data_IF_446560698217
#
_entry.id   IF_446560698217
#
_cell.length_a   1.000
_cell.length_b   1.000
_cell.length_c   1.000
_cell.angle_alpha   90.00
_cell.angle_beta   90.00
_cell.angle_gamma   90.00
#
_symmetry.space_group_name_H-M   'P 1'
#
loop_
_entity.id
_entity.type
_entity.pdbx_description
1 polymer ?
#
# COMPACT_ATOMS: atom_id res chain seq x y z
N UNK A 1 3.67 5.74 -12.22
CA UNK A 1 3.06 6.29 -11.51
C UNK A 1 2.41 5.16 -10.96
N UNK A 2 1.89 5.76 -9.37
CA UNK A 2 1.88 4.11 -8.36
C UNK A 2 0.32 3.26 -8.50
N UNK A 3 -0.58 4.47 -9.05
CA UNK A 3 -1.95 4.29 -9.67
C UNK A 3 -1.97 3.57 -10.80
N UNK A 4 -1.02 3.38 -11.80
CA UNK A 4 -1.20 2.47 -13.12
C UNK A 4 -0.60 1.08 -12.47
N UNK A 5 0.67 1.19 -11.72
CA UNK A 5 1.07 -0.06 -11.27
C UNK A 5 0.24 -1.16 -10.38
N UNK A 6 -0.46 -0.78 -9.92
CA UNK A 6 -1.53 -1.41 -9.13
C UNK A 6 -2.22 -2.80 -10.10
N UNK A 7 -1.98 -3.70 -9.75
CA UNK A 7 -2.62 -5.04 -10.65
C UNK A 7 -2.86 -6.52 -9.69
N UNK A 8 -2.91 -7.55 -10.12
CA UNK A 8 -3.50 -8.53 -9.46
C UNK A 8 -2.83 -10.17 -10.36
N UNK A 9 -3.12 -11.06 -8.66
CA UNK A 9 -2.16 -12.03 -9.10
C UNK A 9 -3.31 -13.11 -9.09
N UNK A 10 -3.68 -14.00 -9.59
CA UNK A 10 -4.41 -15.66 -8.87
C UNK A 10 -3.36 -16.85 -8.73
N UNK A 11 -4.07 -17.26 -8.13
CA UNK A 11 -3.58 -18.82 -7.91
C UNK A 11 -4.75 -19.33 -7.47
N UNK A 12 -5.18 -20.14 -8.63
CA UNK A 12 -6.05 -20.93 -9.11
C UNK A 12 -5.93 -22.60 -7.89
N UNK A 13 -4.91 -22.93 -7.73
CA UNK A 13 -4.74 -24.14 -6.74
C UNK A 13 -5.25 -24.19 -5.55
N UNK A 14 -4.80 -22.78 -4.88
CA UNK A 14 -5.01 -22.18 -3.66
C UNK A 14 -6.52 -21.38 -3.59
N UNK A 15 -7.19 -20.92 -4.71
CA UNK A 15 -8.14 -20.25 -4.56
C UNK A 15 -7.85 -18.74 -4.16
N UNK A 16 -6.94 -18.30 -4.34
CA UNK A 16 -6.36 -17.06 -3.73
C UNK A 16 -6.01 -15.89 -4.88
N UNK A 17 -6.81 -14.65 -4.88
CA UNK A 17 -6.01 -13.53 -5.28
C UNK A 17 -5.40 -12.42 -4.57
N UNK A 18 -4.17 -12.51 -4.98
CA UNK A 18 -3.55 -11.14 -4.55
C UNK A 18 -3.23 -9.64 -5.61
N UNK A 19 -3.87 -8.80 -4.91
CA UNK A 19 -3.93 -7.25 -5.43
C UNK A 19 -3.03 -6.74 -5.30
N UNK A 20 -2.27 -5.92 -5.14
CA UNK A 20 -0.92 -4.94 -5.14
C UNK A 20 -0.05 -4.04 -6.02
N UNK A 21 1.09 -4.29 -5.79
CA UNK A 21 1.83 -3.85 -7.02
C UNK A 21 3.51 -3.68 -6.18
N UNK A 22 3.92 -4.13 -7.62
CA UNK A 22 5.83 -4.21 -7.29
C UNK A 22 6.28 -3.05 -7.34
N UNK A 23 5.80 -1.80 -6.93
CA UNK A 23 6.73 -0.97 -6.53
C UNK A 23 7.39 -0.60 -5.06
N UNK A 24 8.51 -1.09 -5.09
CA UNK A 24 8.65 -1.15 -3.86
C UNK A 24 8.46 0.19 -2.65
N UNK A 25 8.70 1.47 -3.28
CA UNK A 25 8.01 2.62 -2.13
C UNK A 25 6.88 2.74 -2.00
N UNK A 26 5.80 2.03 -2.71
CA UNK A 26 4.65 1.89 -2.62
C UNK A 26 4.18 1.76 -1.25
N UNK A 27 5.20 1.07 -0.18
CA UNK A 27 4.99 0.50 1.00
C UNK A 27 4.74 1.92 1.93
N UNK A 28 5.75 2.78 1.53
CA UNK A 28 6.18 4.29 2.40
C UNK A 28 5.05 5.15 1.55
N UNK A 29 4.32 5.23 0.80
CA UNK A 29 3.12 5.59 0.94
C UNK A 29 1.78 5.15 1.70
N UNK A 30 1.91 3.73 1.32
CA UNK A 30 0.59 3.62 2.20
C UNK A 30 0.61 3.70 3.99
N UNK A 31 2.05 3.30 4.43
CA UNK A 31 2.30 3.15 5.86
C UNK A 31 2.87 4.64 6.52
N UNK A 32 3.19 5.29 5.66
CA UNK A 32 4.16 6.82 5.93
C UNK A 32 5.72 6.20 6.36
N UNK A 33 6.89 7.33 6.87
CA UNK A 33 7.52 7.27 7.04
C UNK A 33 7.93 8.33 8.12
N UNK A 34 9.30 7.42 8.95
CA UNK A 34 9.90 8.29 10.23
C UNK A 34 8.75 8.72 11.15
N UNK A 35 8.92 10.15 11.64
CA UNK A 35 7.86 10.23 12.72
C UNK A 35 6.31 9.79 12.30
N UNK A 36 6.46 10.11 10.90
CA UNK A 36 4.33 9.71 10.56
C UNK A 36 4.03 7.87 10.22
N UNK A 37 5.36 7.72 10.38
CA UNK A 37 5.16 5.71 10.02
C UNK A 37 4.30 5.35 10.95
N UNK A 38 3.17 5.02 10.54
CA UNK A 38 2.14 4.18 11.42
C UNK A 38 2.73 3.03 11.94
N UNK A 39 2.33 2.76 13.49
CA UNK A 39 2.64 2.06 14.59
C UNK A 39 3.87 2.52 14.86
N UNK A 40 4.52 3.81 14.31
CA UNK A 40 5.54 3.86 15.29
C UNK A 40 7.21 3.63 15.03
N UNK A 41 7.19 2.20 13.98
CA UNK A 41 8.30 1.52 13.61
C UNK A 41 9.14 1.71 13.18
N UNK A 42 9.47 3.36 12.72
CA UNK A 42 10.29 3.74 11.58
C UNK A 42 11.30 4.82 12.95
N UNK A 43 12.43 5.10 12.32
CA UNK A 43 13.53 6.00 13.38
C UNK A 43 12.42 7.84 13.49
N UNK A 44 12.53 7.71 14.71
CA UNK A 44 12.06 9.06 14.84
C UNK A 44 13.32 10.03 15.75
N UNK A 45 12.86 11.66 15.19
CA UNK A 45 13.43 12.89 15.28
C UNK A 45 14.42 13.10 14.12
N UNK A 46 13.66 12.75 13.04
CA UNK A 46 14.32 13.29 11.76
C UNK A 46 15.11 12.39 10.99
N UNK A 47 15.82 13.11 9.93
CA UNK A 47 17.15 12.94 9.66
C UNK A 47 17.57 13.88 8.74
N UNK A 48 18.86 13.94 8.68
CA UNK A 48 19.66 15.18 8.10
C UNK A 48 20.56 14.76 6.91
N UNK A 49 20.87 15.24 5.64
CA UNK A 49 21.29 14.77 4.32
C UNK A 49 22.31 15.68 3.89
N UNK A 50 23.17 15.66 4.22
CA UNK A 50 24.53 16.45 3.47
C UNK A 50 24.48 15.95 1.45
N UNK A 51 24.37 16.80 0.82
CA UNK A 51 25.01 16.96 -0.69
C UNK A 51 26.17 16.75 -0.87
N UNK A 52 26.65 16.07 -1.92
CA UNK A 52 27.79 16.25 -2.32
C UNK A 52 28.75 17.88 -2.67
N UNK A 53 27.06 18.51 -2.94
CA UNK A 53 27.60 20.04 -2.92
C UNK A 53 27.28 20.49 -1.90
N UNK A 54 27.52 20.74 -1.01
CA UNK A 54 27.05 21.40 0.48
C UNK A 54 25.75 21.58 0.65
N UNK A 55 24.45 21.33 0.07
CA UNK A 55 23.34 22.01 0.77
C UNK A 55 23.12 20.90 1.29
N UNK A 56 22.05 21.15 2.48
CA UNK A 56 21.64 20.20 3.77
C UNK A 56 20.04 20.14 3.73
N UNK A 57 19.83 18.82 3.65
CA UNK A 57 18.18 18.50 3.67
C UNK A 57 18.01 17.84 4.74
N UNK A 58 16.61 18.24 6.16
CA UNK A 58 16.50 17.63 6.78
C UNK A 58 14.94 17.50 6.34
N UNK A 59 13.80 16.23 7.22
CA UNK A 59 13.10 15.52 6.87
C UNK A 59 12.48 14.78 8.19
N UNK A 60 11.38 15.42 9.10
CA UNK A 60 10.36 14.13 9.85
C UNK A 60 10.00 13.15 9.07
N UNK A 61 10.22 12.86 7.76
CA UNK A 61 9.55 11.96 7.38
C UNK A 61 8.16 12.29 6.38
N UNK A 62 7.20 11.31 5.82
CA UNK A 62 6.11 11.48 4.89
C UNK A 62 4.90 10.87 5.48
N UNK A 63 4.40 11.56 5.75
CA UNK A 63 2.43 11.39 6.26
C UNK A 63 2.19 10.44 5.20
N UNK A 64 1.33 8.98 5.60
CA UNK A 64 0.70 8.17 5.07
C UNK A 64 -0.03 8.45 4.25
N UNK A 65 -0.72 8.07 3.32
CA UNK A 65 -1.80 8.28 1.79
C UNK A 65 -1.54 6.83 1.31
N UNK A 66 -2.91 6.17 2.54
CA UNK A 66 -3.56 5.15 2.03
C UNK A 66 -4.25 4.75 1.10
N UNK A 67 -3.98 3.88 -0.09
CA UNK A 67 -4.43 3.67 -1.01
C UNK A 67 -5.10 1.97 -1.04
N UNK A 68 -4.50 1.13 -0.76
CA UNK A 68 -5.16 -0.55 -0.67
C UNK A 68 -5.98 -0.88 0.49
N UNK A 69 -5.65 -0.18 1.58
CA UNK A 69 -6.66 -0.59 2.56
C UNK A 69 -7.72 0.21 2.77
N UNK A 70 -8.09 1.17 2.71
CA UNK A 70 -9.23 1.76 2.35
C UNK A 70 -10.22 1.30 1.45
N UNK A 71 -9.37 1.25 -0.37
CA UNK A 71 -10.35 0.48 -1.08
C UNK A 71 -10.64 -0.71 -0.92
N UNK A 72 -9.78 -1.56 0.22
CA UNK A 72 -10.42 -2.57 0.67
C UNK A 72 -11.36 -2.39 1.12
N UNK A 73 -11.83 -2.38 2.25
CA UNK A 73 -12.65 -1.76 3.40
C UNK A 73 -13.62 -1.07 2.69
N UNK A 74 -13.89 -0.25 1.62
CA UNK A 74 -14.65 -0.04 0.83
C UNK A 74 -15.35 -1.51 0.23
N UNK A 75 -14.78 -2.01 -0.67
CA UNK A 75 -15.21 -3.04 -1.51
C UNK A 75 -15.71 -4.11 -0.50
N UNK A 76 -15.47 -4.28 0.13
CA UNK A 76 -15.68 -5.78 1.13
C UNK A 76 -17.15 -5.69 1.30
N UNK A 77 -18.22 -5.52 1.18
CA UNK A 77 -19.61 -6.26 0.72
C UNK A 77 -19.86 -6.65 -0.63
N UNK A 78 -19.39 -5.43 -2.17
CA UNK A 78 -19.25 -5.96 -3.32
C UNK A 78 -18.46 -7.00 -3.66
N UNK A 79 -17.69 -7.18 -3.28
CA UNK A 79 -16.65 -8.59 -3.26
C UNK A 79 -17.69 -9.59 -3.11
N UNK A 80 -18.11 -9.98 -1.53
CA UNK A 80 -18.73 -10.94 -1.05
C UNK A 80 -20.26 -10.90 -2.00
N UNK A 81 -20.49 -10.06 -2.19
CA UNK A 81 -21.79 -10.32 -3.26
C UNK A 81 -21.64 -10.68 -4.71
N UNK A 82 -20.28 -10.32 -5.34
CA UNK A 82 -19.72 -10.81 -6.34
C UNK A 82 -19.70 -11.97 -6.48
N UNK A 83 -18.71 -12.64 -5.46
CA UNK A 83 -18.43 -13.79 -4.78
C UNK A 83 -19.60 -15.08 -4.90
N UNK A 84 -20.44 -14.32 -3.94
CA UNK A 84 -21.47 -15.46 -3.78
C UNK A 84 -23.01 -15.57 -5.18
N UNK A 85 -22.31 -14.69 -6.13
CA UNK A 85 -23.40 -14.79 -7.27
C UNK A 85 -22.58 -15.55 -8.47
N UNK A 86 -21.40 -15.39 -8.65
CA UNK A 86 -20.02 -16.43 -9.07
C UNK A 86 -20.52 -17.90 -9.01
N UNK A 87 -20.64 -18.28 -7.24
CA UNK A 87 -20.92 -19.45 -6.79
C UNK A 87 -22.32 -19.90 -7.35
N UNK A 88 -22.99 -19.61 -7.05
CA UNK A 88 -24.17 -19.88 -7.80
C UNK A 88 -24.94 -20.29 -9.12
N UNK A 89 -23.77 -19.29 -10.08
CA UNK A 89 -24.13 -19.26 -11.58
C UNK A 89 -23.12 -20.77 -11.93
N UNK A 90 -22.68 -21.36 -10.95
CA UNK A 90 -21.46 -22.43 -11.05
C UNK A 90 -22.63 -24.22 -10.75
N UNK A 91 -23.53 -23.98 -10.23
CA UNK A 91 -24.70 -24.54 -10.03
C UNK A 91 -25.85 -24.56 -9.95
#
# INVERSE_FOLDING_TARGET
DLRGSIGYKVNESELVAYVGTNCEYAIYVEFGTGDFAENGNCRKGGWVYRTPKGEVFFTYGMPPQPYLRPAFRQNQKAIREILANCLKELG
#
